data_IF_781012989052
#
_entry.id   IF_781012989052
#
_cell.length_a   1.000
_cell.length_b   1.000
_cell.length_c   1.000
_cell.angle_alpha   90.00
_cell.angle_beta   90.00
_cell.angle_gamma   90.00
#
_symmetry.space_group_name_H-M   'P 1'
#
loop_
_entity.id
_entity.type
_entity.pdbx_description
1 polymer ?
#
# COMPACT_ATOMS: atom_id res chain seq x y z
N UNK A 1 6.94 -17.83 -11.82
CA UNK A 1 6.55 -16.60 -11.81
C UNK A 1 5.97 -16.52 -11.02
N UNK A 2 6.47 -15.39 -10.27
CA UNK A 2 5.89 -14.84 -9.05
C UNK A 2 5.41 -13.50 -9.06
N UNK A 3 4.67 -12.92 -8.35
CA UNK A 3 3.93 -11.53 -7.94
C UNK A 3 4.95 -10.04 -7.32
N UNK A 4 4.61 -9.32 -7.73
CA UNK A 4 4.91 -8.51 -6.11
C UNK A 4 3.69 -8.69 -5.19
N UNK A 5 4.12 -7.83 -4.28
CA UNK A 5 3.59 -7.82 -3.21
C UNK A 5 2.43 -7.14 -2.87
N UNK A 6 2.25 -5.62 -3.72
CA UNK A 6 1.01 -5.15 -3.65
C UNK A 6 -0.06 -5.87 -4.52
N UNK A 7 -0.09 -6.96 -5.43
CA UNK A 7 -0.42 -7.41 -6.54
C UNK A 7 -1.21 -8.74 -5.61
N UNK A 8 -0.11 -9.54 -5.05
CA UNK A 8 -0.61 -10.14 -4.52
C UNK A 8 -2.27 -9.94 -3.22
N UNK A 9 -1.33 -9.07 -2.41
CA UNK A 9 -2.41 -7.96 -1.54
C UNK A 9 -3.97 -7.48 -1.89
N UNK A 10 -4.01 -6.86 -2.90
CA UNK A 10 -4.73 -6.89 -4.02
C UNK A 10 -5.90 -7.80 -4.22
N UNK A 11 -5.19 -9.03 -4.56
CA UNK A 11 -6.04 -10.12 -4.80
C UNK A 11 -7.01 -10.55 -3.79
N UNK A 12 -5.88 -11.17 -2.51
CA UNK A 12 -6.13 -11.45 -1.02
C UNK A 12 -7.37 -9.82 -0.81
N UNK A 13 -7.36 -9.00 -0.67
CA UNK A 13 -8.46 -8.27 -0.53
C UNK A 13 -10.01 -8.63 -1.50
N UNK A 14 -9.73 -8.07 -2.23
CA UNK A 14 -10.96 -9.04 -3.62
C UNK A 14 -11.49 -10.19 -2.84
N UNK A 15 -11.19 -10.99 -2.01
CA UNK A 15 -11.68 -12.23 -1.56
C UNK A 15 -11.89 -12.04 0.42
N UNK A 16 -12.40 -10.73 0.36
CA UNK A 16 -12.47 -10.49 1.67
C UNK A 16 -11.50 -10.53 2.73
N UNK A 17 -10.13 -11.19 2.42
CA UNK A 17 -8.96 -11.18 3.57
C UNK A 17 -8.41 -10.03 3.67
N UNK A 18 -8.44 -9.94 5.17
CA UNK A 18 -7.81 -8.56 5.91
C UNK A 18 -6.37 -7.89 5.52
N UNK A 19 -5.78 -8.00 4.69
CA UNK A 19 -4.09 -7.25 4.47
C UNK A 19 -4.06 -5.60 4.96
N UNK A 20 -3.04 -5.81 5.36
CA UNK A 20 -1.99 -4.21 5.35
C UNK A 20 -2.43 -3.26 4.18
N UNK A 21 -3.12 -2.81 4.60
CA UNK A 21 -3.49 -0.84 3.36
C UNK A 21 -2.01 -0.80 3.30
N UNK A 22 -2.28 -0.10 1.89
CA UNK A 22 -1.07 0.66 1.35
C UNK A 22 -1.24 0.95 -0.06
N UNK A 23 -0.66 2.06 -0.80
CA UNK A 23 -0.08 2.55 -1.56
C UNK A 23 0.87 2.98 -2.50
N UNK A 24 0.78 2.03 -4.03
CA UNK A 24 1.93 2.01 -4.92
C UNK A 24 1.96 3.65 -4.75
N UNK A 25 3.33 3.78 -4.99
CA UNK A 25 4.10 4.99 -5.69
C UNK A 25 5.74 4.76 -6.91
N UNK A 26 5.66 5.06 -7.70
CA UNK A 26 6.42 5.30 -8.70
C UNK A 26 8.18 6.20 -8.26
N UNK A 27 7.32 6.63 -7.90
CA UNK A 27 9.01 7.98 -7.39
C UNK A 27 8.84 8.69 -5.82
N UNK A 28 9.50 9.40 -5.26
CA UNK A 28 9.57 10.07 -3.90
C UNK A 28 8.69 10.50 -3.32
N UNK A 29 8.54 11.80 -4.48
CA UNK A 29 7.47 12.93 -4.47
C UNK A 29 5.47 11.78 -4.52
N UNK A 30 5.78 11.07 -5.48
CA UNK A 30 4.20 10.42 -5.13
C UNK A 30 4.05 9.44 -3.88
N UNK A 31 5.14 8.80 -3.21
CA UNK A 31 5.43 8.19 -2.12
C UNK A 31 4.47 9.14 -0.49
N UNK A 32 5.34 10.39 -0.69
CA UNK A 32 4.91 11.29 0.29
C UNK A 32 3.24 11.60 0.04
N UNK A 33 2.44 11.80 -1.62
CA UNK A 33 0.92 12.24 -1.69
C UNK A 33 0.97 10.78 -1.18
N UNK A 34 0.76 9.61 -1.64
CA UNK A 34 0.15 8.28 -1.05
C UNK A 34 0.39 8.05 0.58
N UNK A 35 1.52 8.59 1.41
CA UNK A 35 1.48 8.50 2.60
C UNK A 35 0.53 9.75 2.89
N UNK A 36 -0.06 10.46 2.86
CA UNK A 36 -0.99 11.80 3.26
C UNK A 36 -1.92 11.07 2.86
N UNK A 37 -2.42 10.47 1.94
CA UNK A 37 -3.80 10.18 1.59
C UNK A 37 -4.24 8.58 2.31
N UNK A 38 -2.96 7.59 2.50
CA UNK A 38 -3.13 6.73 3.34
C UNK A 38 -3.64 6.75 4.85
N UNK A 39 -3.07 7.97 5.10
CA UNK A 39 -3.22 8.76 6.47
C UNK A 39 -5.01 9.21 6.64
N UNK A 40 -5.04 9.55 5.77
CA UNK A 40 -6.62 10.67 5.56
C UNK A 40 -7.60 9.12 5.92
N UNK A 41 -7.57 8.07 5.14
CA UNK A 41 -8.06 6.96 4.75
C UNK A 41 -8.16 6.05 6.19
N UNK A 42 -7.03 6.05 7.06
CA UNK A 42 -6.67 4.71 7.90
C UNK A 42 -6.39 5.48 9.43
N UNK A 43 -5.99 6.85 9.59
CA UNK A 43 -6.01 7.59 10.56
C UNK A 43 -3.99 7.19 11.27
N UNK A 44 -3.45 6.95 10.47
CA UNK A 44 -2.35 6.45 10.61
C UNK A 44 -1.12 7.09 10.57
N UNK A 45 -0.09 7.92 11.65
CA UNK A 45 0.57 8.61 11.93
C UNK A 45 1.64 8.26 11.54
N UNK A 46 2.45 6.75 11.09
CA UNK A 46 3.44 6.48 10.70
C UNK A 46 3.52 5.34 9.39
N UNK A 47 4.40 5.31 8.92
CA UNK A 47 4.09 4.41 7.09
C UNK A 47 5.34 3.71 6.88
N UNK A 48 5.18 2.69 6.09
CA UNK A 48 6.22 1.70 6.09
C UNK A 48 6.61 1.78 4.64
N UNK A 49 7.76 1.87 4.11
CA UNK A 49 8.21 1.87 2.49
C UNK A 49 8.59 0.45 2.67
N UNK A 50 8.30 0.34 1.19
CA UNK A 50 9.14 -1.13 0.67
C UNK A 50 9.35 -1.42 -0.81
N UNK A 51 10.37 -1.89 -0.87
CA UNK A 51 10.96 -1.74 -2.60
C UNK A 51 9.71 -3.36 -3.06
N UNK A 52 9.18 -3.23 -4.28
CA UNK A 52 8.29 -4.33 -4.73
C UNK A 52 9.23 -4.88 -5.89
#
# INVERSE_FOLDING_TARGET
MNLHEYQGKSILAQYGVRIQRGLVAYNADEAVDQAKRLSQETGTKWWVVKAQ
#
